data_IF_815000307836
#
_entry.id   IF_815000307836
#
_cell.length_a   1.000
_cell.length_b   1.000
_cell.length_c   1.000
_cell.angle_alpha   90.00
_cell.angle_beta   90.00
_cell.angle_gamma   90.00
#
_symmetry.space_group_name_H-M   'P 1'
#
loop_
_entity.id
_entity.type
_entity.pdbx_description
1 polymer ?
#
# COMPACT_ATOMS: atom_id res chain seq x y z
N UNK A 1 27.16 19.88 10.56
CA UNK A 1 26.29 19.04 10.92
C UNK A 1 26.35 17.86 10.42
N UNK A 2 26.65 16.43 10.91
CA UNK A 2 26.73 15.14 10.79
C UNK A 2 25.51 14.71 10.45
N UNK A 3 25.53 14.12 9.06
CA UNK A 3 24.37 13.24 8.96
C UNK A 3 24.32 12.21 9.18
N UNK A 4 23.27 12.18 10.00
CA UNK A 4 22.26 11.30 10.61
C UNK A 4 21.76 9.91 9.86
N UNK A 5 22.53 9.14 9.56
CA UNK A 5 22.01 7.92 8.60
C UNK A 5 21.56 6.88 9.69
N UNK A 6 20.05 6.91 9.70
CA UNK A 6 19.16 6.24 10.13
C UNK A 6 18.85 4.94 9.27
N UNK A 7 19.38 4.15 10.37
CA UNK A 7 19.44 2.50 9.66
C UNK A 7 18.34 1.75 10.07
N UNK A 8 16.90 1.81 9.14
CA UNK A 8 15.96 0.82 9.99
C UNK A 8 16.51 -0.66 10.36
N UNK A 9 16.10 -1.03 11.78
CA UNK A 9 16.14 -2.21 12.18
C UNK A 9 15.70 -3.37 10.74
N UNK A 10 16.94 -4.32 11.09
CA UNK A 10 16.87 -5.83 10.38
C UNK A 10 16.45 -6.71 10.88
N UNK A 11 15.93 -7.84 10.92
CA UNK A 11 15.26 -9.03 11.79
C UNK A 11 16.12 -10.24 11.09
N UNK A 12 15.91 -10.31 9.70
CA UNK A 12 17.02 -10.89 8.83
C UNK A 12 16.92 -10.37 7.07
N UNK A 13 17.70 -11.34 6.63
CA UNK A 13 17.80 -10.95 5.16
C UNK A 13 16.63 -10.56 4.49
N UNK A 14 16.48 -9.44 3.50
CA UNK A 14 15.21 -8.64 3.05
C UNK A 14 15.71 -9.71 1.91
N UNK A 15 14.31 -10.12 1.57
CA UNK A 15 13.41 -10.91 0.12
C UNK A 15 13.08 -9.75 -0.93
N UNK A 16 12.34 -9.06 -0.51
CA UNK A 16 11.71 -7.58 -1.43
C UNK A 16 12.01 -6.56 -0.62
N UNK A 17 11.43 -5.41 -1.25
CA UNK A 17 10.99 -3.88 -0.47
C UNK A 17 10.34 -3.70 -2.00
N UNK A 18 9.12 -2.29 -1.32
CA UNK A 18 8.53 -1.94 -2.50
C UNK A 18 8.56 -0.46 -1.29
N UNK A 19 9.12 0.57 -2.40
CA UNK A 19 9.17 2.06 -1.91
C UNK A 19 10.09 2.41 -1.23
N UNK A 20 10.18 3.83 -0.63
CA UNK A 20 11.55 4.52 0.14
C UNK A 20 11.29 4.50 1.83
N UNK A 21 11.67 4.26 2.49
CA UNK A 21 11.48 4.39 3.87
C UNK A 21 11.56 6.12 4.41
N UNK A 22 10.85 7.13 3.88
CA UNK A 22 11.16 8.35 4.35
C UNK A 22 9.85 9.27 4.86
N UNK A 23 8.92 8.10 5.11
CA UNK A 23 7.77 8.55 5.88
C UNK A 23 7.10 9.43 4.88
N UNK A 24 7.15 9.29 3.43
CA UNK A 24 6.01 9.72 2.65
C UNK A 24 5.64 8.32 1.09
N UNK A 25 4.64 9.06 0.60
CA UNK A 25 4.12 7.96 -0.61
C UNK A 25 4.64 8.78 -2.34
N UNK A 26 5.48 9.29 -1.62
CA UNK A 26 6.01 10.57 -3.34
C UNK A 26 6.48 10.14 -4.45
N UNK A 27 6.99 8.73 -4.03
CA UNK A 27 8.07 8.24 -5.23
C UNK A 27 6.76 7.18 -5.70
N UNK A 28 5.59 6.96 -5.28
CA UNK A 28 4.45 5.92 -5.68
C UNK A 28 3.90 6.53 -6.83
N UNK A 29 3.22 5.95 -7.64
CA UNK A 29 2.82 6.07 -8.81
C UNK A 29 1.51 7.37 -8.13
N UNK A 30 1.74 8.36 -8.87
CA UNK A 30 0.74 9.84 -8.90
C UNK A 30 -0.16 9.67 -10.15
N UNK A 31 -1.77 9.29 -10.40
CA UNK A 31 -1.73 9.48 -11.98
C UNK A 31 -2.30 11.14 -11.96
N UNK A 32 -2.52 10.85 -13.44
CA UNK A 32 -2.80 12.37 -14.39
C UNK A 32 -4.38 12.93 -13.65
N UNK A 33 -4.46 13.86 -13.52
CA UNK A 33 -5.33 14.16 -13.21
C UNK A 33 -6.72 14.62 -13.99
N UNK A 34 -7.77 14.44 -13.97
CA UNK A 34 -9.05 14.49 -14.65
C UNK A 34 -8.72 16.18 -15.38
N UNK A 35 -8.59 15.84 -16.99
CA UNK A 35 -8.47 16.53 -17.89
C UNK A 35 -9.44 18.22 -17.36
N UNK A 36 -10.60 17.35 -16.59
CA UNK A 36 -12.00 18.90 -16.66
C UNK A 36 -11.37 19.81 -15.15
N UNK A 37 -10.86 18.96 -14.61
CA UNK A 37 -10.77 19.68 -13.45
C UNK A 37 -9.03 19.80 -13.03
N UNK A 38 -8.33 19.91 -13.88
CA UNK A 38 -6.69 20.13 -13.87
C UNK A 38 -6.19 21.79 -13.72
N UNK A 39 -5.30 21.41 -12.67
CA UNK A 39 -5.13 22.58 -11.95
C UNK A 39 -3.18 23.29 -12.67
N UNK A 40 -3.77 24.36 -13.29
CA UNK A 40 -2.20 24.32 -14.11
C UNK A 40 -1.10 24.53 -13.43
N UNK A 41 -0.78 25.09 -12.29
CA UNK A 41 -0.24 25.49 -11.59
C UNK A 41 0.83 24.08 -11.33
N UNK A 42 0.40 22.64 -11.40
CA UNK A 42 0.97 21.54 -11.29
C UNK A 42 0.99 20.68 -11.99
N UNK A 43 0.77 21.49 -13.13
CA UNK A 43 1.23 20.48 -14.57
C UNK A 43 3.08 20.71 -14.72
N UNK A 44 3.37 19.23 -15.43
CA UNK A 44 4.46 19.11 -15.21
C UNK A 44 5.49 19.68 -13.93
N UNK A 45 5.34 19.19 -12.36
CA UNK A 45 5.44 19.91 -11.44
C UNK A 45 5.62 18.39 -10.58
N UNK A 46 7.01 18.64 -10.00
CA UNK A 46 7.41 17.73 -8.57
C UNK A 46 5.95 17.12 -7.40
N UNK A 47 5.26 17.99 -7.36
CA UNK A 47 4.14 18.28 -6.65
C UNK A 47 2.84 17.65 -7.36
N UNK A 48 2.70 17.08 -8.29
CA UNK A 48 1.77 17.06 -9.03
C UNK A 48 0.61 16.01 -8.09
N UNK A 49 1.35 15.65 -6.68
CA UNK A 49 0.20 15.19 -6.02
C UNK A 49 -1.21 16.39 -5.13
N UNK A 50 -0.44 17.34 -5.34
CA UNK A 50 -1.20 18.65 -4.94
C UNK A 50 -2.26 18.66 -5.76
N UNK A 51 -2.62 17.84 -7.25
CA UNK A 51 -4.05 17.96 -7.97
C UNK A 51 -5.65 17.49 -7.04
N UNK A 52 -6.52 18.19 -7.41
CA UNK A 52 -7.62 17.91 -7.22
C UNK A 52 -8.06 16.47 -7.39
N UNK A 53 -8.84 15.71 -6.90
CA UNK A 53 -9.09 14.20 -7.13
C UNK A 53 -8.39 12.98 -7.56
N UNK A 54 -7.14 13.24 -6.94
CA UNK A 54 -6.47 12.06 -7.82
C UNK A 54 -6.78 10.86 -7.08
N UNK A 55 -7.60 10.75 -6.04
CA UNK A 55 -8.06 9.51 -5.26
C UNK A 55 -9.34 8.82 -6.52
N UNK A 56 -9.92 9.82 -7.08
CA UNK A 56 -11.11 9.43 -7.74
C UNK A 56 -10.27 8.89 -8.88
N UNK A 57 -9.49 8.27 -9.71
CA UNK A 57 -8.56 8.23 -10.68
C UNK A 57 -8.45 6.29 -10.30
N UNK A 58 -8.75 5.92 -9.29
CA UNK A 58 -8.30 4.76 -8.82
C UNK A 58 -9.19 3.96 -9.58
N UNK A 59 -10.48 3.80 -9.44
CA UNK A 59 -12.18 3.63 -9.94
C UNK A 59 -12.03 3.76 -11.45
N UNK A 60 -11.27 4.73 -12.02
CA UNK A 60 -10.92 4.55 -13.49
C UNK A 60 -10.00 3.79 -14.34
N UNK A 61 -8.61 3.79 -13.65
CA UNK A 61 -7.40 3.11 -13.53
C UNK A 61 -7.85 1.38 -13.54
N UNK A 62 -8.69 1.25 -12.26
CA UNK A 62 -9.20 0.20 -11.77
C UNK A 62 -10.62 -0.32 -11.45
N UNK A 63 -10.70 -0.60 -12.76
CA UNK A 63 -12.64 -0.48 -12.76
C UNK A 63 -13.42 -1.95 -12.34
N UNK A 64 -12.57 -3.12 -13.30
CA UNK A 64 -12.79 -4.19 -12.63
C UNK A 64 -12.07 -5.28 -11.69
N UNK A 65 -10.39 -4.88 -11.77
CA UNK A 65 -9.71 -5.38 -10.79
C UNK A 65 -9.37 -4.64 -9.89
N UNK A 66 -7.94 -5.00 -8.77
CA UNK A 66 -7.12 -4.43 -7.67
C UNK A 66 -6.20 -4.02 -8.61
N UNK A 67 -5.20 -3.05 -7.54
CA UNK A 67 -3.66 -3.31 -8.07
C UNK A 67 -3.28 -4.78 -7.60
N UNK A 68 -2.09 -5.26 -8.94
CA UNK A 68 -1.19 -6.10 -8.33
C UNK A 68 -0.07 -5.70 -8.74
N UNK A 69 0.80 -6.27 -8.04
CA UNK A 69 2.22 -5.83 -7.76
C UNK A 69 2.43 -7.15 -8.45
N UNK A 70 3.92 -7.21 -8.93
CA UNK A 70 4.47 -8.45 -9.29
C UNK A 70 5.94 -7.92 -8.60
N UNK A 71 6.37 -8.56 -7.47
CA UNK A 71 8.24 -8.51 -7.68
C UNK A 71 9.21 -8.81 -8.56
N UNK A 72 10.19 -7.97 -8.71
CA UNK A 72 10.92 -8.44 -10.00
C UNK A 72 10.08 -7.90 -11.46
N UNK A 73 9.19 -7.66 -11.55
CA UNK A 73 8.36 -7.32 -12.55
C UNK A 73 8.24 -5.52 -12.67
N UNK A 74 6.84 -5.43 -11.75
CA UNK A 74 6.80 -4.38 -11.32
C UNK A 74 7.28 -3.15 -10.82
N UNK A 75 7.14 -1.88 -11.39
CA UNK A 75 7.53 -0.77 -10.96
C UNK A 75 7.03 0.41 -9.99
N UNK A 76 7.63 0.33 -8.54
CA UNK A 76 6.39 1.26 -7.31
C UNK A 76 6.48 1.93 -8.05
N UNK A 77 6.94 3.35 -8.74
CA UNK A 77 6.89 4.78 -9.70
C UNK A 77 5.81 4.74 -10.02
N UNK A 78 5.49 3.31 -11.00
CA UNK A 78 4.31 3.39 -11.90
C UNK A 78 3.16 2.84 -11.58
N UNK A 79 3.77 1.36 -11.33
CA UNK A 79 2.77 0.51 -10.67
C UNK A 79 2.26 0.10 -9.90
N UNK A 80 2.42 0.93 -8.43
CA UNK A 80 2.01 0.90 -7.31
C UNK A 80 1.32 2.51 -7.14
N UNK A 81 -0.09 2.59 -6.89
CA UNK A 81 -0.59 3.99 -7.38
C UNK A 81 -0.41 4.24 -5.50
N UNK A 82 -0.51 5.39 -5.23
CA UNK A 82 -0.50 6.29 -4.20
C UNK A 82 -0.59 6.00 -2.69
N UNK A 83 -1.94 5.81 -3.18
CA UNK A 83 -3.09 5.52 -2.14
C UNK A 83 -4.13 4.26 -2.21
N UNK A 84 -3.86 3.33 -1.23
CA UNK A 84 -4.85 2.39 -1.56
C UNK A 84 -6.69 3.01 -0.87
N UNK A 85 -7.14 3.42 -1.21
CA UNK A 85 -8.57 4.21 -1.31
C UNK A 85 -9.77 3.18 -1.52
N UNK A 86 -10.79 3.62 -1.24
CA UNK A 86 -12.51 2.57 -1.38
C UNK A 86 -12.40 2.78 -3.38
N UNK A 87 -12.80 1.77 -3.90
CA UNK A 87 -13.41 1.94 -5.58
C UNK A 87 -15.23 2.23 -5.71
N UNK A 88 -15.27 3.60 -6.08
CA UNK A 88 -16.31 3.79 -5.96
C UNK A 88 -16.92 3.03 -7.14
N UNK A 89 -18.28 2.98 -7.15
CA UNK A 89 -19.28 2.44 -7.99
C UNK A 89 -20.41 3.33 -8.09
N UNK A 90 -21.37 2.79 -8.95
CA UNK A 90 -22.63 3.19 -8.84
C UNK A 90 -23.14 4.21 -7.93
N UNK A 91 -24.05 5.15 -7.89
CA UNK A 91 -24.42 5.62 -7.46
C UNK A 91 -24.14 5.93 -5.63
N UNK A 92 -22.83 6.70 -5.30
CA UNK A 92 -22.35 6.77 -4.15
C UNK A 92 -21.98 5.99 -3.46
N UNK A 93 -21.89 4.49 -3.98
CA UNK A 93 -21.91 3.08 -3.08
C UNK A 93 -19.74 3.24 -3.44
N UNK A 94 -19.15 2.63 -2.29
CA UNK A 94 -17.89 2.37 -2.68
C UNK A 94 -17.67 0.82 -1.93
N UNK A 95 -16.51 0.39 -2.58
CA UNK A 95 -16.38 -0.75 -2.52
C UNK A 95 -14.92 -0.95 -1.99
N UNK A 96 -14.74 -1.72 -0.41
CA UNK A 96 -13.30 -2.35 -0.01
C UNK A 96 -12.46 -2.62 -1.04
N UNK A 97 -11.00 -2.32 -1.45
CA UNK A 97 -10.31 -2.46 -2.28
C UNK A 97 -8.84 -3.85 -1.50
N UNK A 98 -8.42 -4.56 -2.58
CA UNK A 98 -7.43 -5.64 -2.04
C UNK A 98 -6.61 -6.07 -2.95
N UNK A 99 -5.60 -5.17 -2.53
CA UNK A 99 -4.28 -4.80 -3.36
C UNK A 99 -3.58 -6.26 -3.30
N UNK A 100 -2.70 -7.48 -4.70
CA UNK A 100 -2.03 -7.97 -4.42
C UNK A 100 -0.61 -7.69 -4.91
N UNK A 101 0.52 -8.25 -3.58
CA UNK A 101 1.87 -8.27 -3.93
C UNK A 101 2.35 -10.37 -4.33
N UNK A 102 2.30 -10.15 -5.44
CA UNK A 102 3.08 -11.18 -5.52
C UNK A 102 4.68 -11.52 -5.94
N UNK A 103 5.11 -12.71 -5.57
CA UNK A 103 6.44 -12.85 -5.40
C UNK A 103 6.64 -13.99 -5.31
N UNK A 104 8.21 -14.67 -5.94
CA UNK A 104 8.68 -16.38 -5.89
C UNK A 104 9.38 -16.43 -4.32
N UNK A 105 9.73 -17.57 -4.10
CA UNK A 105 10.04 -17.75 -2.98
C UNK A 105 11.33 -18.88 -3.76
N UNK A 106 12.30 -19.07 -3.39
CA UNK A 106 13.54 -20.07 -4.27
C UNK A 106 13.41 -20.99 -2.93
N UNK A 107 13.53 -20.25 -1.17
CA UNK A 107 13.71 -21.90 -0.85
C UNK A 107 12.80 -21.33 0.23
N UNK A 108 12.13 -22.11 1.39
CA UNK A 108 11.46 -21.95 2.28
C UNK A 108 12.23 -22.36 3.64
N UNK A 109 12.58 -21.17 4.46
CA UNK A 109 12.81 -21.85 5.64
C UNK A 109 11.65 -22.66 6.92
N UNK A 110 11.89 -23.87 6.76
CA UNK A 110 10.43 -24.67 7.10
C UNK A 110 10.33 -24.17 8.50
N UNK A 111 10.92 -23.78 9.30
CA UNK A 111 10.52 -23.82 11.20
C UNK A 111 10.66 -22.12 11.26
N UNK A 112 11.04 -20.97 10.14
CA UNK A 112 11.52 -19.70 10.88
C UNK A 112 9.94 -18.83 10.90
N UNK A 113 9.98 -17.75 11.21
CA UNK A 113 9.22 -16.50 11.03
C UNK A 113 9.82 -15.51 10.16
N UNK A 114 8.68 -15.11 8.99
CA UNK A 114 8.63 -14.38 8.34
C UNK A 114 8.55 -12.82 8.86
N UNK A 115 9.06 -11.68 8.76
CA UNK A 115 8.40 -10.62 9.15
C UNK A 115 8.08 -9.93 7.58
N UNK A 116 7.00 -9.64 7.69
CA UNK A 116 6.40 -8.25 6.88
C UNK A 116 6.15 -7.02 7.72
N UNK A 117 6.71 -6.38 7.39
CA UNK A 117 6.50 -4.95 7.76
C UNK A 117 5.89 -4.25 6.51
N UNK A 118 5.09 -3.38 7.22
CA UNK A 118 3.98 -2.67 6.39
C UNK A 118 4.16 -0.76 7.17
N UNK A 119 4.81 0.08 6.93
CA UNK A 119 5.11 1.39 6.61
C UNK A 119 3.70 1.99 6.47
N UNK A 120 3.35 3.55 6.54
CA UNK A 120 1.86 3.87 6.63
C UNK A 120 2.63 5.19 6.88
N UNK A 121 2.47 6.06 5.23
CA UNK A 121 2.61 7.30 5.51
C UNK A 121 1.55 8.03 6.26
N UNK A 122 0.29 7.52 5.51
CA UNK A 122 -1.12 8.16 6.40
C UNK A 122 -2.11 7.09 6.25
N UNK A 123 -3.30 7.34 6.75
CA UNK A 123 -4.47 6.87 6.88
C UNK A 123 -5.41 7.25 7.67
N UNK A 124 -6.95 7.14 7.04
CA UNK A 124 -7.99 8.24 6.96
C UNK A 124 -9.07 6.80 7.37
N UNK A 125 -9.24 6.57 8.37
CA UNK A 125 -10.71 5.84 8.72
C UNK A 125 -10.17 4.48 7.80
N UNK A 126 -8.98 3.72 7.85
CA UNK A 126 -9.10 2.18 7.26
C UNK A 126 -8.94 1.20 8.43
N UNK A 127 -9.32 0.04 8.06
CA UNK A 127 -9.00 -1.10 8.50
C UNK A 127 -7.90 -1.85 7.24
N UNK A 128 -6.82 -2.37 7.81
CA UNK A 128 -6.26 -2.97 6.71
C UNK A 128 -6.42 -4.61 6.91
N UNK A 129 -6.24 -5.03 6.00
CA UNK A 129 -5.95 -6.70 6.56
C UNK A 129 -5.01 -7.07 5.82
N UNK A 130 -4.66 -8.44 6.08
CA UNK A 130 -2.69 -9.36 5.64
C UNK A 130 -3.76 -10.14 5.53
N UNK A 131 -3.82 -11.03 4.16
CA UNK A 131 -4.08 -12.39 3.92
C UNK A 131 -2.84 -12.90 3.14
N UNK A 132 -2.38 -14.03 3.47
CA UNK A 132 -1.25 -14.67 2.67
C UNK A 132 -1.89 -16.19 1.76
N UNK A 133 -1.54 -16.16 0.24
CA UNK A 133 -2.15 -17.12 -0.73
C UNK A 133 -3.49 -17.36 -0.62
N UNK A 134 -4.37 -17.27 0.34
CA UNK A 134 -5.86 -17.27 0.62
C UNK A 134 -6.73 -16.09 0.61
N UNK A 135 -7.24 -15.58 -0.14
CA UNK A 135 -7.61 -14.38 -0.05
C UNK A 135 -9.66 -14.02 0.64
N UNK A 136 -9.82 -15.50 1.06
CA UNK A 136 -10.51 -15.55 1.65
C UNK A 136 -10.33 -16.16 3.08
N UNK A 137 -9.32 -16.26 3.48
CA UNK A 137 -9.11 -16.62 4.76
C UNK A 137 -9.48 -15.82 5.63
N UNK A 138 -10.47 -16.25 7.14
CA UNK A 138 -10.87 -15.67 8.19
C UNK A 138 -10.49 -16.63 9.11
N UNK A 139 -10.12 -15.82 10.57
CA UNK A 139 -9.74 -14.75 10.39
C UNK A 139 -8.33 -13.97 9.39
N UNK A 140 -8.37 -12.92 9.34
CA UNK A 140 -6.99 -12.42 8.49
C UNK A 140 -5.85 -12.92 8.94
N UNK A 141 -4.40 -12.92 8.15
CA UNK A 141 -3.34 -13.23 9.52
C UNK A 141 -2.99 -11.99 9.97
N UNK A 142 -3.18 -10.80 9.94
CA UNK A 142 -3.63 -9.62 10.26
C UNK A 142 -4.33 -9.00 10.63
N UNK A 143 -5.13 -7.50 10.85
CA UNK A 143 -5.94 -6.53 11.00
C UNK A 143 -5.26 -5.22 12.09
N UNK A 144 -5.41 -4.43 11.05
CA UNK A 144 -4.76 -3.11 12.21
C UNK A 144 -6.44 -2.53 13.11
N UNK A 145 -6.98 -2.90 12.87
CA UNK A 145 -8.25 -2.42 13.80
C UNK A 145 -8.65 -1.34 12.49
N UNK A 146 -9.37 -0.26 13.47
CA UNK A 146 -9.73 1.04 12.67
C UNK A 146 -8.72 1.79 13.31
N UNK A 147 -7.88 2.69 12.45
CA UNK A 147 -6.75 3.44 11.77
C UNK A 147 -7.60 4.62 11.54
N UNK A 148 -6.40 5.41 11.95
CA UNK A 148 -6.18 6.85 10.74
C UNK A 148 -7.31 7.94 11.59
N UNK A 149 -7.86 8.99 10.49
CA UNK A 149 -8.79 10.08 11.17
C UNK A 149 -7.42 11.29 10.90
N UNK A 150 -6.72 11.01 9.85
CA UNK A 150 -6.06 12.29 9.13
C UNK A 150 -6.86 12.49 7.87
N UNK A 151 -6.41 13.79 7.19
CA UNK A 151 -6.94 14.26 5.84
C UNK A 151 -6.44 14.38 4.81
N UNK A 152 -4.84 13.57 4.92
CA UNK A 152 -4.22 13.56 4.21
C UNK A 152 -4.48 13.84 2.87
N UNK A 153 -5.03 12.58 2.23
CA UNK A 153 -5.51 12.33 0.64
C UNK A 153 -6.87 13.51 0.49
N UNK A 154 -7.53 13.58 1.59
CA UNK A 154 -9.01 14.75 0.98
C UNK A 154 -7.77 16.20 1.13
N UNK A 155 -6.48 16.45 1.39
CA UNK A 155 -5.77 17.86 1.51
C UNK A 155 -5.06 17.54 0.56
N UNK A 156 -4.59 16.50 -0.90
CA UNK A 156 -3.68 16.52 -1.40
C UNK A 156 -2.60 16.31 -1.13
N UNK A 157 -2.46 15.58 -0.20
CA UNK A 157 -1.26 15.57 0.64
C UNK A 157 -0.42 13.42 0.64
N UNK A 158 0.82 13.54 0.75
CA UNK A 158 1.62 12.53 0.71
C UNK A 158 1.78 11.44 1.73
N UNK A 159 1.62 12.43 2.79
CA UNK A 159 2.36 11.85 4.14
C UNK A 159 1.37 12.42 5.41
N UNK A 160 0.57 11.86 6.24
CA UNK A 160 0.12 12.49 7.85
C UNK A 160 0.60 11.51 8.70
N UNK A 161 -0.30 11.31 9.57
CA UNK A 161 0.21 10.59 10.89
C UNK A 161 0.64 9.26 10.44
N UNK A 162 1.90 8.89 10.89
CA UNK A 162 2.91 7.56 10.86
C UNK A 162 2.13 6.69 11.77
N UNK A 163 2.57 5.32 10.99
CA UNK A 163 2.02 4.30 10.96
C UNK A 163 3.09 2.95 10.56
N UNK A 164 3.66 2.15 11.56
CA UNK A 164 4.72 0.60 11.45
C UNK A 164 3.77 -0.60 12.03
N UNK A 165 3.42 -1.40 11.06
CA UNK A 165 3.22 -2.82 11.67
C UNK A 165 4.23 -3.38 11.07
N UNK A 166 4.29 -4.54 12.26
CA UNK A 166 5.75 -5.77 11.88
C UNK A 166 4.79 -7.08 12.01
N UNK A 167 4.09 -7.94 10.76
CA UNK A 167 3.77 -8.84 10.92
C UNK A 167 4.24 -9.77 10.76
N UNK A 168 4.20 -10.86 11.77
CA UNK A 168 4.97 -12.33 11.85
C UNK A 168 3.97 -12.89 11.08
N UNK A 169 4.51 -13.53 10.11
CA UNK A 169 4.39 -14.64 9.33
C UNK A 169 4.85 -16.00 9.54
N UNK A 170 4.23 -17.38 9.92
CA UNK A 170 4.47 -18.50 10.47
C UNK A 170 5.37 -18.65 8.51
N UNK A 171 6.48 -19.80 8.40
CA UNK A 171 6.91 -20.57 7.77
C UNK A 171 6.03 -21.44 6.39
N UNK A 172 4.36 -21.83 7.55
CA UNK A 172 3.97 -22.63 6.82
C UNK A 172 2.63 -21.94 5.93
N UNK A 173 2.59 -20.36 6.21
CA UNK A 173 1.71 -19.72 5.31
C UNK A 173 2.56 -19.81 4.10
N UNK A 174 3.74 -19.59 3.29
CA UNK A 174 4.20 -19.65 2.64
C UNK A 174 4.35 -20.84 2.08
N UNK A 175 5.14 -20.91 0.37
CA UNK A 175 5.03 -21.88 -0.21
C UNK A 175 6.31 -21.89 -1.24
N UNK A 176 7.20 -22.39 -1.53
CA UNK A 176 8.72 -22.86 -2.68
C UNK A 176 7.65 -22.49 -3.91
N UNK A 177 8.35 -21.15 -4.86
CA UNK A 177 7.52 -20.67 -5.73
C UNK A 177 6.71 -19.30 -5.37
N UNK A 178 5.39 -19.71 -6.15
CA UNK A 178 4.62 -18.30 -6.02
C UNK A 178 4.06 -18.03 -4.87
N UNK A 179 3.75 -16.99 -4.24
CA UNK A 179 2.76 -16.08 -3.49
C UNK A 179 2.61 -14.91 -3.70
N UNK A 180 1.36 -14.88 -3.04
CA UNK A 180 0.47 -13.82 -2.76
C UNK A 180 0.11 -13.12 -1.60
N UNK A 181 0.26 -11.70 -0.98
CA UNK A 181 0.27 -11.20 -0.09
C UNK A 181 -1.39 -10.58 -0.61
N UNK A 182 -2.02 -10.21 0.09
CA UNK A 182 -3.31 -9.57 -0.12
C UNK A 182 -3.39 -8.20 1.01
N UNK A 183 -3.66 -7.77 0.41
CA UNK A 183 -3.33 -6.13 1.41
C UNK A 183 -4.91 -5.17 1.33
N UNK A 184 -6.15 -5.82 2.10
CA UNK A 184 -7.19 -5.41 2.24
C UNK A 184 -7.66 -4.10 2.86
N UNK A 185 -8.24 -3.10 2.24
CA UNK A 185 -8.58 -2.19 3.04
C UNK A 185 -10.08 -2.00 3.48
N UNK A 186 -10.53 -2.79 3.97
CA UNK A 186 -11.76 -3.01 4.56
C UNK A 186 -13.14 -2.07 4.71
N UNK A 187 -12.67 -1.32 5.27
CA UNK A 187 -13.68 0.29 5.10
C UNK A 187 -14.57 0.79 4.14
N UNK A 188 -15.23 0.55 3.41
CA UNK A 188 -15.82 1.29 2.39
C UNK A 188 -16.81 2.26 2.09
N UNK A 189 -16.77 2.74 3.36
CA UNK A 189 -18.16 4.24 3.34
C UNK A 189 -18.13 5.54 2.57
N UNK A 190 -16.92 5.65 2.34
CA UNK A 190 -16.87 7.20 2.15
C UNK A 190 -15.63 7.03 0.97
N UNK A 191 -15.89 8.35 -0.36
CA UNK A 191 -14.15 8.18 -0.80
C UNK A 191 -13.11 8.58 -0.41
N UNK A 192 -12.76 8.59 0.76
CA UNK A 192 -11.54 9.26 1.09
C UNK A 192 -11.31 8.09 2.63
N UNK A 193 -12.00 7.43 2.29
CA UNK A 193 -10.99 6.08 3.49
C UNK A 193 -9.79 5.82 2.33
N UNK A 194 -8.69 5.45 3.00
CA UNK A 194 -7.99 4.56 2.63
C UNK A 194 -6.82 4.88 3.47
N UNK A 195 -5.61 4.67 2.90
CA UNK A 195 -4.09 4.55 3.32
C UNK A 195 -3.33 4.83 2.00
N UNK A 196 -2.02 5.20 2.90
CA UNK A 196 -0.56 6.09 1.82
C UNK A 196 0.41 5.07 2.15
N UNK A 197 0.81 3.86 1.43
CA UNK A 197 1.92 3.13 1.94
C UNK A 197 3.22 4.37 1.97
N UNK A 198 4.40 4.13 2.85
CA UNK A 198 5.47 4.60 2.78
C UNK A 198 6.53 3.26 2.13
N UNK A 199 6.75 2.25 3.33
CA UNK A 199 7.51 1.59 2.69
C UNK A 199 6.94 0.31 3.15
N UNK A 200 7.04 -1.34 2.28
CA UNK A 200 6.70 -2.27 2.29
C UNK A 200 7.73 -3.32 1.93
N UNK A 201 8.23 -4.05 2.97
CA UNK A 201 9.44 -5.27 3.28
C UNK A 201 8.60 -6.53 3.74
N UNK A 202 9.27 -7.42 2.73
CA UNK A 202 9.35 -8.97 3.71
C UNK A 202 10.89 -9.30 3.63
N UNK A 203 11.16 -9.95 4.87
CA UNK A 203 12.47 -10.33 5.62
C UNK A 203 11.97 -11.65 6.08
N UNK A 204 13.64 -12.92 5.58
CA UNK A 204 13.16 -14.06 5.63
C UNK A 204 13.65 -14.40 7.20
N UNK A 205 13.57 -15.22 8.24
CA UNK A 205 14.23 -16.05 9.28
C UNK A 205 15.71 -15.95 9.43
#
# INVERSE_FOLDING_TARGET
MGELVYEPPRDGPTLWEIGIPDRSAREFYIPDPNPKYINKLYVNHPDRFRQYGLWERYSELYPDGDLVYTVGESNYSKDWFFAQVTRKKDGNMYKATTWQIKFKLDDNNQSGTYKLRLAVASAAQVELQVRINNPEQNPAVFTSGLIGKDNAIARHGIHGLYWLFNVELASTLLVIGDNTIYLTQANATTPLQGLMYDYIRLEAP
#
